data_IF_003388590777
#
_entry.id   IF_003388590777
#
_cell.length_a   1.000
_cell.length_b   1.000
_cell.length_c   1.000
_cell.angle_alpha   90.00
_cell.angle_beta   90.00
_cell.angle_gamma   90.00
#
_symmetry.space_group_name_H-M   'P 1'
#
loop_
_entity.id
_entity.type
_entity.pdbx_description
1 polymer ?
#
# COMPACT_ATOMS: atom_id res chain seq x y z
N UNK A 1 14.09 -29.24 -1.88
CA UNK A 1 13.24 -29.42 -3.32
C UNK A 1 11.59 -29.50 -3.21
N UNK A 2 10.40 -28.99 -4.13
CA UNK A 2 9.22 -29.33 -3.65
C UNK A 2 9.04 -30.78 -4.68
N UNK A 3 7.95 -31.93 -3.73
CA UNK A 3 7.73 -32.58 -4.10
C UNK A 3 6.31 -33.05 -4.92
N UNK A 4 6.25 -32.91 -6.43
CA UNK A 4 4.84 -32.74 -6.55
C UNK A 4 4.14 -33.85 -6.38
N UNK A 5 4.51 -35.15 -6.29
CA UNK A 5 4.32 -36.37 -6.09
C UNK A 5 3.48 -36.10 -5.15
N UNK A 6 4.13 -36.00 -4.27
CA UNK A 6 3.35 -36.09 -2.76
C UNK A 6 2.25 -34.98 -2.09
N UNK A 7 2.07 -33.37 -3.49
CA UNK A 7 1.32 -32.62 -3.26
C UNK A 7 0.27 -33.65 -3.98
N UNK A 8 0.02 -34.45 -5.18
CA UNK A 8 -0.73 -34.79 -5.82
C UNK A 8 -1.33 -35.89 -4.96
N UNK A 9 -0.86 -36.49 -4.33
CA UNK A 9 -1.50 -37.52 -3.23
C UNK A 9 -2.03 -36.79 -2.11
N UNK A 10 -1.71 -35.84 -1.69
CA UNK A 10 -2.69 -35.11 -0.60
C UNK A 10 -3.35 -34.13 -0.68
N UNK A 11 -3.46 -33.39 -1.98
CA UNK A 11 -4.43 -32.66 -2.51
C UNK A 11 -5.23 -33.52 -3.59
N UNK A 12 -6.07 -32.78 -4.15
CA UNK A 12 -7.03 -32.93 -4.99
C UNK A 12 -6.96 -32.63 -6.80
N UNK A 13 -6.83 -33.96 -7.28
CA UNK A 13 -6.18 -33.40 -8.72
C UNK A 13 -7.84 -32.98 -9.63
N UNK A 14 -7.97 -32.23 -10.41
CA UNK A 14 -9.00 -31.36 -11.03
C UNK A 14 -8.54 -30.84 -12.40
N UNK A 15 -9.29 -31.24 -13.73
CA UNK A 15 -9.03 -30.84 -14.57
C UNK A 15 -10.35 -29.86 -15.10
N UNK A 16 -9.94 -29.13 -15.72
CA UNK A 16 -10.61 -27.75 -16.37
C UNK A 16 -10.41 -28.15 -18.26
N UNK A 17 -11.18 -27.62 -19.04
CA UNK A 17 -11.23 -27.71 -20.41
C UNK A 17 -10.90 -25.70 -20.35
N UNK A 18 -10.49 -26.27 -22.02
CA UNK A 18 -10.33 -24.75 -22.43
C UNK A 18 -11.62 -23.61 -22.10
N UNK A 19 -11.60 -22.40 -21.92
CA UNK A 19 -12.72 -21.31 -21.61
C UNK A 19 -13.29 -22.01 -20.55
N UNK A 20 -13.40 -22.69 -19.67
CA UNK A 20 -14.65 -22.95 -18.37
C UNK A 20 -13.97 -22.00 -16.99
N UNK A 21 -15.24 -21.57 -16.66
CA UNK A 21 -14.75 -20.97 -15.42
C UNK A 21 -14.80 -21.94 -14.56
N UNK A 22 -13.35 -21.70 -13.71
CA UNK A 22 -13.01 -22.84 -12.35
C UNK A 22 -13.71 -21.86 -11.04
N UNK A 23 -13.80 -20.83 -11.10
CA UNK A 23 -14.96 -19.98 -9.89
C UNK A 23 -15.25 -18.64 -10.39
N UNK A 24 -16.17 -17.97 -9.92
CA UNK A 24 -16.90 -16.48 -9.79
C UNK A 24 -16.17 -15.82 -8.59
N UNK A 25 -15.74 -14.15 -9.19
CA UNK A 25 -16.35 -13.31 -8.33
C UNK A 25 -16.83 -13.49 -7.25
N UNK A 26 -16.87 -13.68 -6.00
CA UNK A 26 -17.92 -13.06 -5.15
C UNK A 26 -18.34 -14.55 -4.60
N UNK A 27 -18.09 -15.91 -4.87
CA UNK A 27 -18.30 -17.01 -4.83
C UNK A 27 -17.29 -17.58 -3.90
N UNK A 28 -18.49 -18.48 -2.35
CA UNK A 28 -17.80 -18.59 -1.04
C UNK A 28 -16.35 -19.75 -1.94
N UNK A 29 -15.23 -19.55 -0.69
CA UNK A 29 -14.08 -20.11 -1.34
C UNK A 29 -13.34 -20.49 0.01
N UNK A 30 -13.12 -22.04 0.37
CA UNK A 30 -11.73 -23.04 0.92
C UNK A 30 -10.89 -23.23 0.90
N UNK A 31 -10.72 -22.91 -0.40
CA UNK A 31 -9.48 -24.16 -1.17
C UNK A 31 -8.85 -22.73 -2.05
N UNK A 32 -7.43 -23.40 -2.32
CA UNK A 32 -6.23 -22.49 -3.10
C UNK A 32 -6.29 -24.10 -4.24
N UNK A 33 -5.41 -23.05 -5.11
CA UNK A 33 -5.79 -23.80 -6.25
C UNK A 33 -3.87 -23.93 -6.65
N UNK A 34 -3.19 -24.93 -7.37
CA UNK A 34 -1.78 -25.26 -7.97
C UNK A 34 -1.73 -25.45 -9.84
N UNK A 35 -1.36 -24.62 -10.19
CA UNK A 35 -1.32 -25.07 -11.39
C UNK A 35 -0.39 -25.82 -11.86
N UNK A 36 -0.40 -26.93 -12.30
CA UNK A 36 0.28 -28.12 -12.97
C UNK A 36 0.09 -27.96 -14.39
N UNK A 37 -0.60 -27.64 -15.35
CA UNK A 37 -0.31 -27.75 -16.92
C UNK A 37 -1.70 -26.44 -17.30
N UNK A 38 -1.24 -25.97 -17.74
CA UNK A 38 -2.04 -24.80 -18.80
C UNK A 38 -2.00 -23.74 -18.45
N UNK A 39 -2.96 -22.81 -18.60
CA UNK A 39 -2.63 -20.94 -17.82
C UNK A 39 -3.96 -20.95 -17.92
N UNK A 40 -4.50 -20.29 -16.83
CA UNK A 40 -5.89 -19.48 -16.50
C UNK A 40 -5.65 -18.17 -16.46
N UNK A 41 -6.54 -16.81 -16.23
CA UNK A 41 -7.28 -15.94 -16.64
C UNK A 41 -7.63 -15.30 -15.72
N UNK A 42 -7.25 -14.41 -14.58
CA UNK A 42 -8.37 -13.45 -13.27
C UNK A 42 -9.14 -12.61 -14.34
N UNK A 43 -10.19 -12.73 -13.93
CA UNK A 43 -10.72 -11.03 -14.23
C UNK A 43 -11.63 -10.98 -12.87
N UNK A 44 -12.05 -9.43 -12.68
CA UNK A 44 -12.28 -8.62 -11.85
C UNK A 44 -13.98 -8.00 -12.75
N UNK A 45 -14.97 -8.00 -11.83
CA UNK A 45 -16.01 -7.62 -12.40
C UNK A 45 -16.21 -5.96 -11.97
N UNK A 46 -15.97 -5.45 -13.43
CA UNK A 46 -16.24 -3.73 -13.25
C UNK A 46 -17.52 -3.74 -13.28
N UNK A 47 -17.89 -2.59 -12.32
CA UNK A 47 -18.65 -1.51 -11.96
C UNK A 47 -20.12 -1.18 -13.03
N UNK A 48 -19.80 -1.39 -14.10
CA UNK A 48 -20.29 -1.88 -15.71
C UNK A 48 -20.93 -3.03 -16.29
N UNK A 49 -20.33 -4.06 -15.38
CA UNK A 49 -21.07 -5.20 -15.49
C UNK A 49 -20.12 -6.44 -16.25
N UNK A 50 -18.93 -5.44 -16.88
CA UNK A 50 -17.92 -5.91 -17.91
C UNK A 50 -16.76 -7.06 -16.87
N UNK A 51 -16.26 -8.05 -17.78
CA UNK A 51 -15.30 -9.01 -16.68
C UNK A 51 -13.96 -8.15 -17.53
N UNK A 52 -13.15 -7.49 -16.30
CA UNK A 52 -11.81 -6.93 -17.21
C UNK A 52 -10.54 -7.90 -17.07
N UNK A 53 -10.06 -8.42 -17.54
CA UNK A 53 -8.78 -9.09 -17.50
C UNK A 53 -7.75 -8.46 -16.73
N UNK A 54 -6.88 -9.00 -16.20
CA UNK A 54 -5.85 -8.00 -14.59
C UNK A 54 -4.93 -9.27 -14.74
N UNK A 55 -4.97 -10.50 -14.96
CA UNK A 55 -3.70 -11.04 -15.01
C UNK A 55 -3.69 -12.74 -15.28
N UNK A 56 -2.90 -12.76 -16.24
CA UNK A 56 -2.49 -13.96 -16.22
C UNK A 56 -1.65 -15.15 -15.78
N UNK A 57 -2.27 -16.85 -15.11
CA UNK A 57 -1.34 -17.29 -14.45
C UNK A 57 -1.15 -18.49 -15.37
N UNK A 58 0.49 -19.10 -15.28
CA UNK A 58 1.23 -19.93 -15.75
C UNK A 58 1.30 -20.87 -15.15
N UNK A 59 1.29 -22.38 -15.27
CA UNK A 59 2.03 -23.85 -14.74
C UNK A 59 3.24 -23.24 -14.05
N UNK A 60 3.27 -24.07 -12.91
CA UNK A 60 4.00 -23.86 -11.90
C UNK A 60 3.66 -22.43 -10.50
N UNK A 61 2.70 -21.87 -11.04
CA UNK A 61 2.20 -20.98 -10.01
C UNK A 61 0.80 -21.29 -9.32
N UNK A 62 0.21 -20.35 -8.68
CA UNK A 62 -1.12 -20.58 -7.35
C UNK A 62 -1.72 -19.82 -7.67
N UNK A 63 -3.34 -20.12 -7.64
CA UNK A 63 -4.19 -19.18 -7.81
C UNK A 63 -5.86 -19.24 -6.20
N UNK A 64 -6.27 -18.63 -5.81
CA UNK A 64 -7.50 -18.61 -5.56
C UNK A 64 -7.27 -18.66 -3.77
N UNK A 65 -5.60 -18.87 -3.41
CA UNK A 65 -5.17 -18.08 -2.33
C UNK A 65 -5.72 -17.34 -0.90
N UNK A 66 -6.39 -15.98 -1.40
CA UNK A 66 -6.84 -15.01 -0.97
C UNK A 66 -7.89 -15.91 -0.43
N UNK A 67 -9.24 -16.31 -0.52
CA UNK A 67 -10.39 -16.58 -0.17
C UNK A 67 -9.77 -17.37 1.13
N UNK A 68 -8.83 -18.71 0.72
CA UNK A 68 -8.27 -19.90 1.48
C UNK A 68 -8.02 -18.53 3.01
N UNK A 69 -6.94 -17.95 2.62
CA UNK A 69 -5.68 -17.37 3.74
C UNK A 69 -6.71 -16.27 4.45
N UNK A 70 -7.74 -15.50 4.08
CA UNK A 70 -8.39 -14.38 4.93
C UNK A 70 -9.80 -15.09 4.68
N UNK A 71 -10.33 -15.95 4.59
CA UNK A 71 -11.40 -16.96 5.11
C UNK A 71 -12.56 -15.52 4.36
N UNK A 72 -12.33 -15.15 3.44
CA UNK A 72 -12.95 -14.03 2.28
C UNK A 72 -13.60 -14.68 1.23
N UNK A 73 -14.85 -14.17 0.96
CA UNK A 73 -15.48 -14.54 -1.00
C UNK A 73 -14.28 -14.67 -2.06
N UNK A 74 -14.63 -15.17 -3.19
CA UNK A 74 -13.41 -15.28 -4.41
C UNK A 74 -13.48 -13.69 -4.42
N UNK A 75 -12.17 -13.18 -4.59
CA UNK A 75 -11.56 -11.65 -4.74
C UNK A 75 -11.45 -11.46 -6.86
N UNK A 76 -12.14 -12.65 -7.43
CA UNK A 76 -11.72 -12.62 -8.83
C UNK A 76 -12.66 -13.75 -9.87
N UNK A 77 -13.64 -13.66 -10.82
CA UNK A 77 -13.45 -14.97 -11.22
C UNK A 77 -12.22 -15.46 -11.99
N UNK A 78 -11.71 -16.71 -12.39
CA UNK A 78 -10.70 -17.37 -12.96
C UNK A 78 -11.30 -18.20 -13.85
N UNK A 79 -10.82 -18.14 -15.20
CA UNK A 79 -11.15 -18.58 -16.30
C UNK A 79 -10.22 -19.50 -16.75
N UNK A 80 -9.61 -20.75 -17.75
CA UNK A 80 -9.23 -21.80 -18.33
C UNK A 80 -8.86 -21.12 -19.67
N UNK A 81 -7.65 -20.55 -19.92
CA UNK A 81 -7.10 -19.97 -21.22
C UNK A 81 -7.02 -21.23 -22.12
N UNK A 82 -6.57 -22.36 -21.23
CA UNK A 82 -6.00 -23.94 -22.25
C UNK A 82 -6.54 -24.54 -21.19
N UNK A 83 -6.37 -25.74 -21.76
CA UNK A 83 -6.43 -27.22 -21.18
C UNK A 83 -6.02 -27.41 -19.79
N UNK A 84 -6.54 -27.09 -18.78
CA UNK A 84 -5.63 -26.92 -17.53
C UNK A 84 -5.28 -27.80 -16.42
N UNK A 85 -4.38 -28.31 -15.67
CA UNK A 85 -4.54 -29.40 -14.54
C UNK A 85 -4.22 -28.88 -13.45
N UNK A 86 -4.85 -28.79 -12.54
CA UNK A 86 -4.50 -28.15 -11.17
C UNK A 86 -4.64 -29.02 -9.64
N UNK A 87 -3.83 -29.05 -8.44
CA UNK A 87 -4.31 -29.47 -7.46
C UNK A 87 -4.75 -28.68 -6.49
N UNK A 88 -5.91 -29.33 -6.04
CA UNK A 88 -6.84 -28.31 -5.11
C UNK A 88 -6.45 -28.72 -4.02
N UNK A 89 -5.96 -27.95 -2.55
CA UNK A 89 -5.70 -27.61 -1.37
C UNK A 89 -6.92 -26.64 -0.37
N UNK A 90 -7.39 -27.57 0.51
CA UNK A 90 -8.30 -26.85 1.16
C UNK A 90 -7.93 -26.13 2.32
N UNK A 91 -8.84 -25.82 3.57
CA UNK A 91 -8.17 -25.38 4.82
C UNK A 91 -7.71 -26.49 5.91
N UNK A 92 -8.60 -27.93 5.02
CA UNK A 92 -8.41 -29.32 6.14
C UNK A 92 -7.11 -29.94 6.17
N UNK A 93 -6.75 -29.84 5.04
CA UNK A 93 -4.87 -30.45 4.53
C UNK A 93 -3.92 -28.87 4.07
N UNK A 94 -4.15 -27.66 4.34
CA UNK A 94 -3.53 -26.71 3.98
C UNK A 94 -2.06 -26.58 4.78
N UNK A 95 -2.59 -27.00 6.13
CA UNK A 95 -1.85 -26.86 7.63
C UNK A 95 -0.90 -27.92 7.63
N UNK A 96 -1.25 -29.40 7.05
CA UNK A 96 -0.72 -30.50 7.23
C UNK A 96 0.72 -30.57 6.00
N UNK A 97 0.31 -29.88 4.90
CA UNK A 97 0.70 -29.89 3.67
C UNK A 97 1.64 -28.67 3.50
N UNK A 98 1.72 -27.67 4.54
CA UNK A 98 2.96 -26.77 4.72
C UNK A 98 3.72 -27.13 5.63
N UNK A 99 3.22 -27.58 6.98
CA UNK A 99 4.13 -28.46 7.91
C UNK A 99 4.63 -29.58 7.08
N UNK A 100 4.77 -30.57 6.30
CA UNK A 100 5.14 -31.38 5.46
C UNK A 100 6.28 -30.85 4.62
N UNK A 101 5.87 -29.99 3.88
CA UNK A 101 6.35 -29.08 2.88
C UNK A 101 6.60 -27.96 3.43
N UNK A 102 7.82 -27.24 4.16
CA UNK A 102 7.80 -26.04 4.29
C UNK A 102 8.25 -24.67 2.74
N UNK A 103 9.03 -25.45 2.36
CA UNK A 103 9.07 -24.97 0.67
C UNK A 103 8.00 -24.62 -0.11
N UNK A 104 6.73 -24.90 0.40
CA UNK A 104 5.48 -24.77 -0.80
C UNK A 104 5.26 -23.14 0.14
N UNK A 105 4.91 -22.75 1.34
CA UNK A 105 5.05 -21.37 2.14
C UNK A 105 5.88 -20.53 1.58
N UNK A 106 7.05 -20.94 1.05
CA UNK A 106 8.07 -19.48 0.80
C UNK A 106 7.84 -19.28 -0.69
N UNK A 107 7.23 -20.44 -1.77
CA UNK A 107 6.60 -19.88 -2.80
C UNK A 107 5.58 -19.05 -2.88
N UNK A 108 4.66 -19.37 -1.95
CA UNK A 108 3.43 -18.54 -2.10
C UNK A 108 3.86 -17.22 -1.54
N UNK A 109 4.76 -16.92 -0.27
CA UNK A 109 5.51 -15.82 0.12
C UNK A 109 5.85 -15.27 -0.93
N UNK A 110 6.85 -15.70 -2.24
CA UNK A 110 7.42 -14.95 -3.04
C UNK A 110 6.12 -15.05 -4.36
N UNK A 111 5.50 -15.86 -4.20
CA UNK A 111 4.76 -15.31 -5.51
C UNK A 111 4.05 -13.89 -5.56
N UNK A 112 3.40 -14.05 -3.91
CA UNK A 112 2.79 -12.76 -3.54
C UNK A 112 3.90 -11.63 -3.52
N UNK A 113 4.53 -11.51 -3.07
CA UNK A 113 5.53 -10.53 -3.22
C UNK A 113 6.34 -10.16 -4.06
N UNK A 114 6.03 -10.98 -5.81
CA UNK A 114 6.35 -10.67 -6.93
C UNK A 114 4.85 -10.18 -7.65
N UNK A 115 3.46 -10.83 -7.39
CA UNK A 115 2.45 -9.79 -7.56
C UNK A 115 2.17 -8.94 -7.12
N UNK A 116 2.30 -8.05 -5.86
CA UNK A 116 2.68 -6.45 -5.29
C UNK A 116 3.30 -5.99 -6.22
N UNK A 117 4.98 -6.68 -6.47
CA UNK A 117 5.47 -5.84 -7.29
C UNK A 117 5.00 -5.58 -8.87
N UNK A 118 4.59 -6.15 -9.42
CA UNK A 118 4.12 -6.56 -10.32
C UNK A 118 2.55 -5.33 -10.43
N UNK A 119 2.15 -4.94 -9.79
CA UNK A 119 0.76 -4.33 -9.64
C UNK A 119 1.10 -2.71 -9.07
N UNK A 120 2.40 -2.65 -8.11
CA UNK A 120 2.73 -1.33 -8.05
C UNK A 120 3.68 -0.98 -9.23
N UNK A 121 4.47 -1.67 -10.33
CA UNK A 121 4.71 -1.01 -11.57
C UNK A 121 3.66 -0.79 -12.50
N UNK A 122 2.13 -1.37 -12.80
CA UNK A 122 1.18 -1.50 -13.47
C UNK A 122 0.57 -0.13 -12.78
N UNK A 123 0.14 0.16 -11.72
CA UNK A 123 -0.42 1.29 -11.09
C UNK A 123 0.69 2.80 -11.09
N UNK A 124 2.42 2.25 -11.36
CA UNK A 124 2.79 3.66 -11.49
C UNK A 124 3.15 3.63 -13.04
N UNK A 125 2.66 2.72 -13.84
CA UNK A 125 2.56 2.90 -15.38
C UNK A 125 1.16 3.83 -15.78
N UNK A 126 0.71 3.54 -15.54
CA UNK A 126 -1.24 3.91 -15.57
C UNK A 126 -1.10 5.15 -14.70
N UNK A 127 -0.34 5.72 -13.58
CA UNK A 127 -0.28 7.15 -13.22
C UNK A 127 0.90 8.01 -13.91
N UNK A 128 1.74 7.52 -14.72
CA UNK A 128 2.53 7.86 -15.79
C UNK A 128 1.85 8.25 -17.00
N UNK A 129 1.03 7.46 -17.43
CA UNK A 129 -0.31 7.70 -18.64
C UNK A 129 -0.76 8.69 -18.39
N UNK A 130 -1.28 8.73 -17.43
CA UNK A 130 -2.31 10.34 -16.74
C UNK A 130 -1.30 11.32 -17.23
N UNK A 131 -0.14 11.36 -17.11
CA UNK A 131 1.02 12.56 -17.70
C UNK A 131 1.30 12.81 -18.85
N UNK A 132 0.40 11.91 -20.14
CA UNK A 132 1.71 11.55 -21.04
C UNK A 132 0.71 12.67 -22.54
N UNK A 133 0.63 13.59 -21.17
CA UNK A 133 -0.04 14.99 -22.45
C UNK A 133 1.94 15.85 -22.63
N UNK A 134 2.86 15.57 -21.78
CA UNK A 134 3.75 16.17 -21.58
C UNK A 134 5.27 15.07 -21.60
N UNK A 135 6.03 15.16 -22.45
CA UNK A 135 6.96 15.61 -22.54
C UNK A 135 7.69 14.36 -21.93
N UNK A 136 8.70 13.41 -22.86
CA UNK A 136 9.48 12.53 -23.07
C UNK A 136 10.96 12.86 -21.44
N UNK A 137 11.10 11.81 -21.30
CA UNK A 137 11.74 11.27 -20.09
C UNK A 137 13.48 11.16 -20.64
N UNK A 138 14.63 11.35 -20.15
CA UNK A 138 15.89 10.72 -19.92
C UNK A 138 16.49 9.79 -19.24
N UNK A 139 17.00 8.82 -19.79
CA UNK A 139 17.66 7.68 -18.95
C UNK A 139 18.72 8.34 -17.93
N UNK A 140 18.73 7.61 -16.45
CA UNK A 140 19.63 7.91 -15.80
C UNK A 140 19.94 6.59 -15.10
N UNK A 141 21.97 5.95 -15.51
CA UNK A 141 22.22 5.07 -14.87
C UNK A 141 22.12 5.31 -13.19
N UNK A 142 21.95 4.17 -12.36
CA UNK A 142 22.47 3.97 -11.05
C UNK A 142 23.70 3.49 -10.63
N UNK A 143 24.53 4.28 -9.96
CA UNK A 143 25.86 3.86 -9.62
C UNK A 143 25.08 2.85 -8.32
N UNK A 144 25.74 1.79 -8.04
CA UNK A 144 25.75 0.94 -6.67
C UNK A 144 26.29 1.38 -5.26
N UNK A 145 25.47 1.89 -4.14
CA UNK A 145 26.38 2.32 -3.04
C UNK A 145 26.95 0.78 -2.24
N UNK A 146 28.66 1.09 -2.16
CA UNK A 146 29.21 -0.03 -1.44
C UNK A 146 28.42 -0.64 -0.06
N UNK A 147 28.49 -1.61 -0.10
CA UNK A 147 27.99 -2.37 1.47
C UNK A 147 28.52 -2.16 3.29
N UNK A 148 28.64 -1.40 3.39
CA UNK A 148 29.36 -0.81 4.77
C UNK A 148 28.05 -1.24 5.76
N UNK A 149 28.82 -2.45 6.45
CA UNK A 149 27.87 -3.11 7.51
C UNK A 149 27.51 -2.05 8.82
N UNK A 150 26.50 -1.30 9.00
CA UNK A 150 26.64 -0.70 9.86
C UNK A 150 26.30 -1.16 11.62
N UNK A 151 27.10 -0.74 12.57
CA UNK A 151 26.56 -1.62 13.93
C UNK A 151 25.87 -0.82 14.74
N UNK A 152 25.34 0.60 14.87
CA UNK A 152 24.30 1.07 15.47
C UNK A 152 23.62 2.07 14.91
N UNK A 153 22.45 1.84 15.15
CA UNK A 153 21.47 2.75 14.55
C UNK A 153 21.76 4.03 15.05
N UNK A 154 22.41 4.57 15.83
CA UNK A 154 23.58 6.00 16.04
C UNK A 154 23.79 6.19 14.35
N UNK A 155 25.07 5.53 14.09
CA UNK A 155 25.89 5.29 13.07
C UNK A 155 25.33 5.74 11.63
N UNK A 156 23.97 4.99 11.79
CA UNK A 156 22.90 5.53 10.48
C UNK A 156 22.45 6.81 10.10
N UNK A 157 22.64 7.73 11.48
CA UNK A 157 22.06 8.88 11.29
C UNK A 157 22.79 9.98 11.87
N UNK A 158 22.47 11.21 11.17
CA UNK A 158 23.39 12.57 11.10
C UNK A 158 23.72 12.99 12.39
N UNK A 159 24.81 13.13 12.56
CA UNK A 159 24.78 14.54 13.94
C UNK A 159 24.02 15.52 14.02
N UNK A 160 23.36 15.60 14.74
CA UNK A 160 22.41 16.23 14.91
C UNK A 160 20.60 16.39 15.03
N UNK A 161 20.59 14.66 14.08
CA UNK A 161 19.21 14.45 14.13
C UNK A 161 18.57 14.36 15.07
N UNK A 162 16.98 15.10 15.07
CA UNK A 162 15.91 15.21 15.66
C UNK A 162 16.00 16.25 16.53
N UNK A 163 17.00 17.28 16.10
CA UNK A 163 17.17 18.61 16.45
C UNK A 163 16.89 19.62 14.81
N UNK A 164 15.76 19.94 14.43
CA UNK A 164 16.36 20.69 13.00
C UNK A 164 15.59 22.12 13.39
N UNK A 165 16.38 22.93 12.84
CA UNK A 165 16.53 24.58 13.19
C UNK A 165 15.55 25.29 12.58
N UNK A 166 15.34 24.53 11.15
CA UNK A 166 14.61 24.77 10.16
C UNK A 166 13.04 25.19 10.93
N UNK A 167 12.63 26.56 10.21
CA UNK A 167 11.48 27.15 10.89
C UNK A 167 10.90 27.47 9.33
N UNK A 168 9.60 27.25 9.29
CA UNK A 168 8.45 27.47 8.44
C UNK A 168 9.20 29.00 7.62
N UNK A 169 9.71 29.59 6.48
CA UNK A 169 9.71 30.86 5.98
C UNK A 169 8.22 31.86 6.12
N UNK A 170 8.53 33.24 6.28
CA UNK A 170 7.19 33.53 6.38
C UNK A 170 6.16 34.22 4.79
N UNK A 171 7.13 34.23 3.93
CA UNK A 171 6.85 34.04 2.70
C UNK A 171 6.00 33.17 2.43
N UNK A 172 5.85 31.96 2.83
CA UNK A 172 5.06 30.58 2.42
C UNK A 172 3.33 31.74 2.48
N UNK A 173 3.17 32.37 3.63
CA UNK A 173 1.76 32.90 3.40
C UNK A 173 1.01 33.07 1.95
N UNK A 174 1.59 33.27 1.23
CA UNK A 174 1.04 33.72 -0.42
C UNK A 174 0.76 32.65 -0.83
N UNK A 175 1.19 31.30 0.08
CA UNK A 175 0.47 29.64 -1.02
C UNK A 175 0.17 29.26 -0.24
N UNK A 176 -0.90 29.74 1.54
CA UNK A 176 -1.71 29.26 2.04
C UNK A 176 -2.84 29.52 1.88
N UNK A 177 -4.19 28.99 2.58
CA UNK A 177 -5.29 29.36 2.94
C UNK A 177 -6.06 29.22 4.12
N UNK A 178 -7.06 30.05 4.95
CA UNK A 178 -7.30 29.39 6.40
C UNK A 178 -8.53 28.67 5.96
N UNK A 179 -8.63 27.68 6.47
CA UNK A 179 -9.66 26.09 6.24
C UNK A 179 -10.26 26.23 7.86
N UNK A 180 -11.68 25.86 7.48
CA UNK A 180 -12.13 25.65 9.09
C UNK A 180 -12.91 24.16 8.79
N UNK A 181 -12.40 23.79 10.03
CA UNK A 181 -12.51 22.06 9.66
C UNK A 181 -12.97 21.18 11.14
N UNK A 182 -13.93 20.47 11.08
CA UNK A 182 -14.68 19.48 12.16
C UNK A 182 -13.67 18.49 12.71
N UNK A 183 -13.20 18.68 13.55
CA UNK A 183 -12.19 17.39 14.12
C UNK A 183 -13.23 16.19 14.47
N UNK A 184 -12.61 15.42 13.68
CA UNK A 184 -13.51 13.76 13.57
C UNK A 184 -13.13 12.91 14.79
N UNK A 185 -12.43 13.16 16.15
CA UNK A 185 -12.20 12.57 16.85
C UNK A 185 -13.27 13.94 18.41
N UNK A 186 -12.94 14.61 18.65
CA UNK A 186 -13.80 15.58 19.73
C UNK A 186 -14.96 16.23 19.36
N UNK A 187 -15.17 16.45 17.36
CA UNK A 187 -16.33 17.28 17.26
C UNK A 187 -15.96 18.87 17.10
N UNK A 188 -14.90 19.28 17.68
CA UNK A 188 -14.90 20.48 17.56
C UNK A 188 -14.25 20.76 16.69
N UNK A 189 -14.42 22.70 16.03
CA UNK A 189 -14.29 22.84 14.65
C UNK A 189 -12.84 24.19 15.28
N UNK A 190 -12.34 23.81 14.47
CA UNK A 190 -10.72 24.31 14.63
C UNK A 190 -10.26 24.89 12.92
N UNK A 191 -9.73 26.37 13.11
CA UNK A 191 -8.67 26.73 11.95
C UNK A 191 -7.72 26.07 11.54
N UNK A 192 -7.29 25.73 10.47
CA UNK A 192 -5.88 25.51 9.96
C UNK A 192 -5.64 25.64 8.55
N UNK A 193 -4.27 25.59 8.53
CA UNK A 193 -3.43 25.91 7.25
C UNK A 193 -3.66 24.91 5.94
N UNK A 194 -4.30 25.15 4.67
CA UNK A 194 -4.11 24.41 3.67
C UNK A 194 -3.36 25.19 2.59
N UNK A 195 -2.36 24.48 1.92
CA UNK A 195 -1.75 24.76 0.69
C UNK A 195 -2.96 24.79 -0.59
N UNK A 196 -2.58 26.14 -1.41
CA UNK A 196 -3.21 26.35 -2.67
C UNK A 196 -2.42 25.54 -3.64
N UNK A 197 -2.93 24.35 -3.90
CA UNK A 197 -2.70 23.84 -5.50
C UNK A 197 -2.54 24.90 -6.32
N UNK A 198 -3.02 25.46 -6.67
CA UNK A 198 -2.72 26.29 -7.59
C UNK A 198 -1.77 27.46 -8.20
N UNK A 199 -1.44 27.81 -7.00
CA UNK A 199 0.25 28.61 -6.67
C UNK A 199 1.06 27.77 -6.71
N UNK A 200 1.24 26.24 -6.67
CA UNK A 200 2.41 25.92 -6.68
C UNK A 200 3.14 25.60 -7.74
N UNK A 201 4.42 25.82 -8.12
CA UNK A 201 5.02 25.06 -9.33
C UNK A 201 6.25 24.19 -9.35
N UNK A 202 5.41 23.49 -9.76
CA UNK A 202 6.65 22.20 -9.51
C UNK A 202 7.82 22.00 -9.92
N UNK A 203 8.88 22.01 -9.33
CA UNK A 203 10.34 22.25 -9.61
C UNK A 203 11.20 21.36 -10.07
N UNK A 204 10.99 20.16 -9.48
CA UNK A 204 10.82 18.98 -10.02
C UNK A 204 10.24 17.58 -8.84
N UNK A 205 11.13 16.73 -8.79
CA UNK A 205 10.54 15.51 -8.49
C UNK A 205 12.45 14.88 -7.88
N UNK A 206 12.43 14.33 -6.87
CA UNK A 206 13.46 14.04 -6.12
C UNK A 206 13.82 12.43 -6.39
N UNK A 207 14.66 11.74 -5.84
CA UNK A 207 14.94 10.11 -6.19
C UNK A 207 13.73 9.92 -5.33
N UNK A 208 13.64 10.04 -4.28
CA UNK A 208 12.60 9.37 -3.29
C UNK A 208 11.24 9.36 -3.83
N UNK A 209 10.57 10.30 -4.90
CA UNK A 209 9.66 10.70 -5.43
C UNK A 209 8.59 11.66 -4.80
N UNK A 210 9.68 12.43 -3.88
CA UNK A 210 9.22 13.88 -3.79
C UNK A 210 8.96 14.88 -4.48
N UNK A 211 7.84 15.60 -4.27
CA UNK A 211 7.56 16.77 -5.50
C UNK A 211 8.26 17.78 -4.74
N UNK A 212 9.10 18.73 -5.31
CA UNK A 212 10.00 19.90 -5.05
C UNK A 212 9.05 20.92 -5.28
N UNK A 213 8.96 22.15 -4.55
CA UNK A 213 8.20 23.35 -5.60
C UNK A 213 8.95 24.58 -5.45
N UNK A 214 9.01 25.03 -6.31
CA UNK A 214 9.54 26.84 -6.29
C UNK A 214 9.53 27.33 -5.33
N UNK A 215 10.50 27.87 -4.55
CA UNK A 215 10.15 28.83 -2.94
C UNK A 215 9.57 28.18 -2.30
N UNK A 216 8.46 27.06 -2.36
CA UNK A 216 7.68 26.52 -1.11
C UNK A 216 8.17 25.26 -1.13
N UNK A 217 7.90 25.15 0.25
CA UNK A 217 8.03 23.72 0.91
C UNK A 217 6.72 22.92 1.30
N UNK A 218 6.18 21.88 0.84
CA UNK A 218 4.90 21.62 1.33
C UNK A 218 4.42 20.92 2.83
N UNK A 219 5.72 19.91 2.82
CA UNK A 219 5.88 19.65 4.25
C UNK A 219 5.39 20.04 5.11
N UNK A 220 5.76 21.30 5.62
CA UNK A 220 5.30 21.92 6.81
C UNK A 220 4.12 21.95 6.50
N UNK A 221 3.23 21.70 6.06
CA UNK A 221 1.53 21.89 6.18
C UNK A 221 1.07 20.97 5.44
N UNK A 222 1.71 19.64 5.45
CA UNK A 222 0.75 18.42 5.37
C UNK A 222 -0.02 17.86 6.58
N UNK A 223 0.53 18.17 7.55
CA UNK A 223 -0.01 17.61 8.83
C UNK A 223 -0.64 18.40 9.64
N UNK A 224 -2.37 18.06 9.81
CA UNK A 224 -3.11 18.60 10.45
C UNK A 224 -2.96 18.27 11.99
N UNK A 225 -2.95 19.11 13.24
CA UNK A 225 -3.56 18.88 14.28
C UNK A 225 -4.87 19.35 14.80
N UNK A 226 -5.41 19.02 15.89
CA UNK A 226 -6.27 19.51 16.42
C UNK A 226 -5.78 20.62 17.61
N UNK A 227 -6.36 21.64 17.92
CA UNK A 227 -5.83 21.98 19.06
C UNK A 227 -6.82 22.01 20.54
N UNK A 228 -7.71 20.93 20.46
CA UNK A 228 -8.53 20.20 21.73
C UNK A 228 -8.08 19.04 22.12
N UNK A 229 -8.31 18.30 20.92
CA UNK A 229 -7.51 16.73 21.41
C UNK A 229 -5.91 16.19 21.11
N UNK A 230 -5.20 16.92 20.47
CA UNK A 230 -4.02 16.66 19.95
C UNK A 230 -3.69 15.65 18.77
N UNK A 231 -5.27 15.21 17.96
CA UNK A 231 -5.48 13.90 17.08
C UNK A 231 -4.62 15.15 15.76
N UNK A 232 -3.32 14.49 15.45
CA UNK A 232 -2.74 14.87 14.40
C UNK A 232 -2.71 13.96 12.93
N UNK A 233 -2.65 14.05 12.30
CA UNK A 233 -3.26 12.92 10.68
C UNK A 233 -2.49 14.28 9.52
N UNK A 234 -2.12 13.51 8.48
CA UNK A 234 -2.09 14.14 6.93
C UNK A 234 -3.04 14.40 6.56
N UNK A 235 -3.43 15.86 5.87
CA UNK A 235 -4.55 16.68 5.83
C UNK A 235 -5.85 15.88 4.73
N UNK A 236 -4.91 14.79 4.20
CA UNK A 236 -5.91 14.47 2.88
C UNK A 236 -6.35 13.35 3.78
N UNK A 237 -5.78 12.56 4.63
CA UNK A 237 -6.35 11.43 5.95
C UNK A 237 -7.05 12.20 6.98
N UNK A 238 -6.99 13.64 7.39
CA UNK A 238 -7.52 13.75 8.52
C UNK A 238 -8.90 13.23 9.35
N UNK A 239 -9.91 12.81 7.90
CA UNK A 239 -11.18 12.67 8.42
C UNK A 239 -11.07 11.37 8.77
N UNK A 240 -10.32 10.53 7.93
CA UNK A 240 -10.17 8.98 8.06
C UNK A 240 -9.47 8.09 9.35
N UNK A 241 -10.47 8.52 10.51
CA UNK A 241 -10.27 7.98 11.80
C UNK A 241 -11.70 6.55 11.98
N UNK A 242 -10.58 5.59 12.47
CA UNK A 242 -11.36 4.14 13.08
C UNK A 242 -11.96 4.13 14.34
N UNK A 243 -12.85 3.84 14.53
CA UNK A 243 -13.79 3.87 15.65
C UNK A 243 -12.47 4.13 17.41
N UNK A 244 -11.99 2.49 17.36
CA UNK A 244 -10.96 2.07 17.82
C UNK A 244 -10.21 3.78 18.59
N UNK A 245 -9.21 3.64 17.10
CA UNK A 245 -8.40 5.12 17.64
C UNK A 245 -8.65 6.27 17.88
N UNK A 246 -9.98 6.55 17.62
CA UNK A 246 -11.02 7.74 18.34
C UNK A 246 -11.15 7.74 19.78
N UNK A 247 -11.31 6.13 20.20
CA UNK A 247 -11.89 6.08 21.57
C UNK A 247 -9.82 6.07 22.57
N UNK A 248 -9.29 5.73 21.97
CA UNK A 248 -7.83 5.74 22.44
C UNK A 248 -7.22 7.34 22.26
N UNK A 249 -7.16 7.95 21.03
CA UNK A 249 -7.20 9.40 21.67
C UNK A 249 -7.62 10.07 22.55
N UNK A 250 -9.10 10.16 22.43
CA UNK A 250 -9.50 10.72 23.70
C UNK A 250 -9.61 10.17 24.86
N UNK A 251 -8.69 8.87 25.27
CA UNK A 251 -8.35 8.56 26.79
C UNK A 251 -7.13 9.30 26.66
N UNK A 252 -6.11 9.82 26.32
CA UNK A 252 -4.79 10.29 26.13
C UNK A 252 -4.52 11.67 26.04
N UNK A 253 -6.33 12.43 25.72
CA UNK A 253 -6.37 14.20 25.39
C UNK A 253 -5.96 14.54 26.98
N UNK A 254 -6.61 14.23 27.72
CA UNK A 254 -5.85 15.40 29.22
C UNK A 254 -4.88 15.10 29.58
N UNK A 255 -4.06 13.70 29.14
CA UNK A 255 -2.56 13.34 29.27
C UNK A 255 -1.76 14.45 28.84
N UNK A 256 -1.91 14.84 27.73
CA UNK A 256 -1.65 15.69 26.48
C UNK A 256 -1.74 17.15 27.29
N UNK A 257 -2.67 17.72 27.49
CA UNK A 257 -2.85 18.87 28.11
C UNK A 257 -1.98 19.12 28.80
N UNK A 258 -2.18 18.11 29.73
CA UNK A 258 -1.43 17.92 31.48
C UNK A 258 0.36 18.82 30.73
N UNK A 259 0.83 18.29 29.58
CA UNK A 259 2.10 18.57 29.68
C UNK A 259 2.55 19.99 28.93
N UNK A 260 1.11 20.80 28.72
CA UNK A 260 1.36 22.48 28.25
C UNK A 260 2.63 22.72 26.97
N UNK A 261 2.57 21.57 26.05
CA UNK A 261 3.07 21.64 25.24
C UNK A 261 2.13 22.71 24.20
N UNK A 262 2.78 23.38 23.43
CA UNK A 262 2.33 24.02 22.35
C UNK A 262 3.43 24.34 21.44
N UNK A 263 2.66 24.21 20.40
CA UNK A 263 3.25 24.67 18.93
C UNK A 263 3.96 25.64 18.34
N UNK A 264 5.28 25.90 17.98
CA UNK A 264 6.10 26.77 17.55
C UNK A 264 5.15 28.28 16.58
N UNK A 265 4.76 29.23 16.33
CA UNK A 265 4.83 30.12 15.17
C UNK A 265 5.69 30.97 14.77
N UNK A 266 6.06 30.94 13.16
CA UNK A 266 6.44 29.53 12.80
C UNK A 266 6.32 28.24 13.10
N UNK A 267 5.57 27.18 12.76
CA UNK A 267 5.98 25.75 13.52
C UNK A 267 8.10 25.51 12.79
N UNK A 268 8.28 24.48 13.99
CA UNK A 268 9.68 24.18 13.37
C UNK A 268 9.77 22.73 12.93
N UNK A 269 10.55 22.21 12.24
CA UNK A 269 10.62 21.16 11.76
C UNK A 269 10.41 20.03 12.01
N UNK A 270 11.08 20.05 13.55
CA UNK A 270 10.91 18.64 14.50
C UNK A 270 9.41 18.64 15.16
N UNK A 271 8.99 19.58 15.33
CA UNK A 271 7.38 19.90 15.94
C UNK A 271 6.19 18.91 14.76
N UNK A 272 6.59 18.82 13.23
CA UNK A 272 6.25 18.14 11.82
C UNK A 272 6.30 16.86 11.93
N UNK A 273 7.30 16.72 12.40
CA UNK A 273 8.18 15.18 12.51
C UNK A 273 8.45 14.96 13.66
#
# INVERSE_FOLDING_TARGET
MLNIGQLAQTGLLKKYGTDEIIFHQGDPGHEMFILLKGRVRLLAHSTDGTDIPFMDVNAGDFFGEMSLLENAPRSATVQALDDCMVIVINETNFESIIAQQPALALRIMKGMSKRIRQINEELAQLKGEINSEEGSEPEHKVDTPATSSIQNISDLVPEGHGSYPDIAPPSDAEYLFEKEIDCPVCGQKFTTTMVRSSKLKLKGVDSDLRQTFEGFNSLWYMVWVCPHCFYANFNFEFKKVDPNMRQWVTSQTERMKATGFKYSHPRRLDEVF
#
